data_IF_611062557673
#
_entry.id   IF_611062557673
#
_cell.length_a   1.000
_cell.length_b   1.000
_cell.length_c   1.000
_cell.angle_alpha   90.00
_cell.angle_beta   90.00
_cell.angle_gamma   90.00
#
_symmetry.space_group_name_H-M   'P 1'
#
loop_
_entity.id
_entity.type
_entity.pdbx_description
1 polymer ?
#
# COMPACT_ATOMS: atom_id res chain seq x y z
N UNK A 1 -30.94 26.44 -3.45
CA UNK A 1 -29.99 25.44 -4.61
C UNK A 1 -28.81 25.99 -4.28
N UNK A 2 -28.61 24.53 -3.69
CA UNK A 2 -26.94 24.45 -3.44
C UNK A 2 -27.06 22.46 -4.17
N UNK A 3 -26.80 22.64 -5.40
CA UNK A 3 -26.50 21.61 -6.10
C UNK A 3 -25.45 20.74 -5.14
N UNK A 4 -25.80 19.79 -4.28
CA UNK A 4 -24.65 18.81 -3.40
C UNK A 4 -24.17 18.03 -5.15
N UNK A 5 -23.37 18.53 -5.63
CA UNK A 5 -22.39 17.77 -6.54
C UNK A 5 -21.89 16.40 -5.87
N UNK A 6 -22.92 15.44 -6.01
CA UNK A 6 -22.62 14.32 -5.54
C UNK A 6 -21.39 13.59 -6.93
N UNK A 7 -20.16 13.75 -6.57
CA UNK A 7 -19.08 13.11 -7.41
C UNK A 7 -18.77 11.84 -7.75
N UNK A 8 -19.44 11.40 -8.77
CA UNK A 8 -19.50 10.38 -9.52
C UNK A 8 -18.05 9.59 -9.23
N UNK A 9 -18.36 8.90 -7.77
CA UNK A 9 -16.19 7.88 -8.00
C UNK A 9 -15.82 7.02 -8.86
N UNK A 10 -15.28 7.54 -9.92
CA UNK A 10 -15.24 6.47 -11.20
C UNK A 10 -13.91 5.33 -10.87
N UNK A 11 -13.39 5.19 -9.53
CA UNK A 11 -13.12 4.36 -8.88
C UNK A 11 -11.44 4.34 -8.97
N UNK A 12 -10.97 5.71 -9.92
CA UNK A 12 -9.82 6.46 -10.07
C UNK A 12 -9.23 7.23 -9.25
N UNK A 13 -7.72 6.35 -8.96
CA UNK A 13 -6.70 7.16 -7.70
C UNK A 13 -6.20 8.16 -8.95
N UNK A 14 -6.23 9.23 -8.43
CA UNK A 14 -6.08 10.68 -9.15
C UNK A 14 -4.65 11.61 -8.78
N UNK A 15 -3.96 11.89 -9.33
CA UNK A 15 -2.91 13.12 -8.28
C UNK A 15 -3.40 14.32 -7.81
N UNK A 16 -2.74 14.18 -6.27
CA UNK A 16 -3.58 15.23 -5.63
C UNK A 16 -4.71 15.25 -5.05
N UNK A 17 -5.36 13.54 -4.74
CA UNK A 17 -6.60 13.40 -3.96
C UNK A 17 -5.53 13.73 -2.06
N UNK A 18 -6.48 14.22 -1.86
CA UNK A 18 -5.73 14.53 -0.27
C UNK A 18 -6.57 13.41 0.66
N UNK A 19 -6.09 12.69 1.88
CA UNK A 19 -6.11 11.89 2.85
C UNK A 19 -5.49 12.67 4.06
N UNK A 20 -6.45 12.56 4.97
CA UNK A 20 -6.25 12.80 6.29
C UNK A 20 -5.09 11.90 7.40
N UNK A 21 -5.41 10.71 7.22
CA UNK A 21 -4.83 9.92 7.74
C UNK A 21 -3.97 8.38 6.70
N UNK A 22 -2.76 7.65 7.83
CA UNK A 22 -1.78 7.05 7.27
C UNK A 22 -3.01 5.70 6.58
N UNK A 23 -4.42 5.57 7.35
CA UNK A 23 -4.98 4.39 7.18
C UNK A 23 -6.32 4.82 6.01
N UNK A 24 -6.34 6.03 5.90
CA UNK A 24 -7.19 6.23 4.88
C UNK A 24 -6.17 6.35 3.81
N UNK A 25 -5.46 6.96 3.69
CA UNK A 25 -4.55 7.09 2.43
C UNK A 25 -4.52 5.29 2.23
N UNK A 26 -4.00 4.37 2.91
CA UNK A 26 -4.15 2.81 2.42
C UNK A 26 -5.38 2.07 2.28
N UNK A 27 -6.22 2.82 2.86
CA UNK A 27 -7.99 1.91 2.76
C UNK A 27 -7.94 2.77 0.84
N UNK A 28 -8.15 3.74 0.72
CA UNK A 28 -8.30 4.59 -0.83
C UNK A 28 -7.13 3.83 -1.46
N UNK A 29 -5.88 3.28 -1.53
CA UNK A 29 -5.27 2.65 -2.44
C UNK A 29 -5.61 0.95 -2.64
N UNK A 30 -5.80 0.46 -1.59
CA UNK A 30 -6.69 -0.74 -1.38
C UNK A 30 -7.49 -1.03 -2.38
N UNK A 31 -8.36 0.22 -2.07
CA UNK A 31 -9.48 -0.29 -3.14
C UNK A 31 -9.02 0.13 -4.64
N UNK A 32 -8.49 1.34 -4.83
CA UNK A 32 -7.79 1.27 -6.27
C UNK A 32 -7.04 -0.08 -6.58
N UNK A 33 -6.67 -0.43 -5.97
CA UNK A 33 -5.42 -1.74 -6.20
C UNK A 33 -6.81 -3.18 -6.61
N UNK A 34 -7.84 -3.37 -5.47
CA UNK A 34 -8.90 -4.28 -5.64
C UNK A 34 -9.54 -3.89 -7.41
N UNK A 35 -10.18 -2.81 -7.45
CA UNK A 35 -10.70 -2.88 -8.72
C UNK A 35 -9.74 -3.21 -9.82
N UNK A 36 -8.73 -2.63 -9.39
CA UNK A 36 -7.29 -2.96 -11.04
C UNK A 36 -6.86 -4.49 -10.97
N UNK A 37 -7.47 -5.46 -9.68
CA UNK A 37 -7.35 -6.70 -9.86
C UNK A 37 -5.94 -7.21 -9.28
N UNK A 38 -5.72 -6.42 -7.93
CA UNK A 38 -4.33 -6.86 -7.43
C UNK A 38 -4.40 -6.41 -6.21
N UNK A 39 -3.61 -6.98 -5.10
CA UNK A 39 -3.42 -6.46 -3.53
C UNK A 39 -1.97 -5.64 -3.62
N UNK A 40 -1.98 -5.10 -2.47
CA UNK A 40 -1.08 -3.92 -1.87
C UNK A 40 -0.53 -4.15 -0.40
N UNK A 41 0.39 -3.61 -0.44
CA UNK A 41 1.55 -3.88 0.89
C UNK A 41 2.45 -3.23 0.91
N UNK A 42 1.90 -2.46 2.67
CA UNK A 42 2.63 -1.36 2.89
C UNK A 42 4.25 -2.14 3.03
N UNK A 43 4.87 -0.81 2.72
CA UNK A 43 6.50 -1.20 2.11
C UNK A 43 7.35 0.14 3.16
N UNK A 44 8.02 0.74 2.17
CA UNK A 44 9.04 2.13 3.18
C UNK A 44 7.83 3.31 3.92
N UNK A 45 8.04 3.35 5.00
CA UNK A 45 8.02 4.54 5.60
C UNK A 45 8.94 5.42 5.46
N UNK A 46 8.91 6.99 5.20
CA UNK A 46 9.53 8.08 5.80
C UNK A 46 8.92 8.96 6.03
N UNK A 47 10.21 8.86 7.36
CA UNK A 47 9.66 9.91 9.08
C UNK A 47 10.09 11.63 8.91
N UNK A 48 9.58 12.26 9.43
CA UNK A 48 10.21 13.02 9.74
C UNK A 48 11.55 13.73 10.80
N UNK A 49 11.84 13.96 11.30
CA UNK A 49 12.60 14.60 12.65
C UNK A 49 12.03 14.37 14.17
N UNK A 50 10.77 14.50 13.88
CA UNK A 50 10.07 14.08 15.04
C UNK A 50 9.09 12.98 15.13
N UNK A 51 9.23 12.13 14.30
CA UNK A 51 9.48 10.53 13.97
C UNK A 51 7.60 10.24 13.66
N UNK A 52 7.02 11.29 12.70
CA UNK A 52 5.50 11.62 11.57
C UNK A 52 5.98 11.05 10.80
N UNK A 53 5.03 10.21 9.93
CA UNK A 53 4.82 9.88 8.84
C UNK A 53 4.93 10.72 7.73
N UNK A 54 5.93 10.84 7.07
CA UNK A 54 5.68 11.93 6.24
C UNK A 54 5.68 11.59 4.69
N UNK A 55 5.76 10.30 4.81
CA UNK A 55 5.69 9.46 3.14
C UNK A 55 5.66 8.13 3.66
N UNK A 56 4.81 7.29 3.00
CA UNK A 56 4.79 5.58 2.61
C UNK A 56 4.52 5.23 1.18
N UNK A 57 5.24 4.78 0.97
CA UNK A 57 5.23 3.82 -0.08
C UNK A 57 4.35 2.04 -0.31
N UNK A 58 3.32 2.02 -1.04
CA UNK A 58 2.97 0.68 -1.66
C UNK A 58 3.51 -0.02 -2.52
N UNK A 59 3.00 -1.51 -2.21
CA UNK A 59 4.26 -2.10 -3.53
C UNK A 59 3.10 -3.03 -3.53
N UNK A 60 2.90 -3.99 -4.80
CA UNK A 60 1.85 -4.73 -5.48
C UNK A 60 2.65 -5.99 -4.05
N UNK A 61 1.32 -6.82 -3.74
CA UNK A 61 1.84 -8.10 -2.62
C UNK A 61 2.69 -8.90 -3.17
N UNK A 62 2.95 -8.90 -4.28
CA UNK A 62 3.73 -10.09 -4.90
C UNK A 62 5.02 -9.51 -4.93
N UNK A 63 5.54 -8.41 -4.83
CA UNK A 63 6.84 -7.29 -5.33
C UNK A 63 8.12 -8.15 -4.68
N UNK A 64 9.05 -8.30 -5.25
CA UNK A 64 10.28 -8.76 -5.31
C UNK A 64 10.28 -10.06 -4.35
N UNK A 65 11.39 -10.61 -3.96
CA UNK A 65 11.46 -12.00 -3.45
C UNK A 65 11.34 -11.23 -1.67
N UNK A 66 11.50 -12.42 -1.10
CA UNK A 66 11.92 -13.16 0.52
C UNK A 66 13.09 -12.93 0.23
N UNK A 67 14.03 -12.53 0.99
CA UNK A 67 15.21 -12.41 1.40
C UNK A 67 15.09 -13.63 2.39
N UNK A 68 15.82 -14.76 2.32
CA UNK A 68 16.10 -15.71 3.37
C UNK A 68 16.72 -14.98 4.39
N UNK A 69 16.09 -14.72 5.20
CA UNK A 69 16.91 -13.99 6.39
C UNK A 69 17.12 -15.52 7.19
N UNK A 70 18.56 -15.61 7.65
CA UNK A 70 19.20 -16.15 8.35
C UNK A 70 18.69 -17.68 9.07
N UNK A 71 18.94 -18.42 8.65
CA UNK A 71 18.55 -19.86 9.01
C UNK A 71 18.91 -20.12 11.06
N UNK A 72 19.34 -18.96 11.62
CA UNK A 72 19.69 -19.02 12.80
C UNK A 72 18.32 -19.00 13.71
N UNK A 73 17.34 -17.96 12.99
CA UNK A 73 16.16 -17.70 13.61
C UNK A 73 15.15 -18.85 13.21
N UNK A 74 14.93 -19.57 14.27
CA UNK A 74 13.66 -20.33 14.20
C UNK A 74 12.20 -19.70 14.24
N UNK A 75 11.84 -19.79 12.72
CA UNK A 75 10.79 -18.87 12.40
C UNK A 75 9.64 -19.65 13.21
N UNK A 76 8.63 -18.49 13.98
CA UNK A 76 7.42 -19.07 15.09
C UNK A 76 6.28 -19.40 13.82
N UNK A 77 6.22 -19.31 12.72
CA UNK A 77 5.52 -19.78 11.66
C UNK A 77 6.22 -19.57 10.12
N UNK A 78 5.71 -20.70 9.57
CA UNK A 78 6.03 -20.82 8.37
C UNK A 78 4.87 -20.16 7.06
N UNK A 79 5.34 -18.88 7.33
CA UNK A 79 4.74 -18.24 6.36
C UNK A 79 4.48 -18.87 4.87
N UNK A 80 3.75 -19.19 4.18
CA UNK A 80 3.95 -19.44 2.54
C UNK A 80 4.45 -18.09 1.75
N UNK A 81 5.87 -18.52 0.90
CA UNK A 81 5.74 -17.48 0.42
C UNK A 81 5.17 -16.81 -0.74
N UNK A 82 4.78 -15.85 -0.68
CA UNK A 82 3.53 -15.18 -1.70
C UNK A 82 4.30 -14.01 -2.56
N UNK A 83 5.57 -13.55 -2.51
CA UNK A 83 6.18 -12.98 -3.41
C UNK A 83 7.22 -13.52 -4.27
N UNK A 84 7.10 -13.54 -6.08
CA UNK A 84 7.22 -13.87 -6.83
C UNK A 84 7.79 -13.56 -7.68
N UNK A 85 8.77 -11.86 -7.29
CA UNK A 85 9.28 -11.55 -7.91
C UNK A 85 8.70 -10.12 -8.72
N UNK A 86 7.48 -10.00 -8.15
CA UNK A 86 6.82 -8.33 -9.23
C UNK A 86 7.50 -7.09 -9.09
N UNK A 87 7.55 -6.53 -10.14
CA UNK A 87 8.36 -5.11 -10.23
C UNK A 87 7.06 -3.95 -9.68
N UNK A 88 6.04 -4.58 -10.00
CA UNK A 88 5.50 -3.54 -9.70
C UNK A 88 5.57 -2.58 -8.35
N UNK A 89 6.01 -1.26 -8.62
CA UNK A 89 5.82 0.09 -7.65
C UNK A 89 4.84 1.18 -8.05
N UNK A 90 4.24 1.44 -6.77
CA UNK A 90 3.57 2.72 -6.90
C UNK A 90 3.80 3.61 -6.00
#
# INVERSE_FOLDING_TARGET
MDEILEKEDDGELKVGMEVHSDAEAYDLYNNYALEKGFSVRKHVIRRDSSNNIRQREYVCSKQGFQMDENLCEVKKVNKLETRTGCKALF
#
